data_IF_364297812155
#
_entry.id   IF_364297812155
#
_cell.length_a   1.000
_cell.length_b   1.000
_cell.length_c   1.000
_cell.angle_alpha   90.00
_cell.angle_beta   90.00
_cell.angle_gamma   90.00
#
_symmetry.space_group_name_H-M   'P 1'
#
loop_
_entity.id
_entity.type
_entity.pdbx_description
1 polymer ?
#
# COMPACT_ATOMS: atom_id res chain seq x y z
N UNK A 1 16.03 5.88 -10.76
CA UNK A 1 14.50 5.16 -11.18
C UNK A 1 13.95 4.58 -10.53
N UNK A 2 12.90 5.33 -10.43
CA UNK A 2 11.89 4.70 -9.42
C UNK A 2 10.61 3.94 -10.21
N UNK A 3 11.14 2.76 -9.83
CA UNK A 3 9.81 1.43 -10.27
C UNK A 3 8.65 2.04 -9.56
N UNK A 4 7.70 2.73 -10.41
CA UNK A 4 6.18 2.53 -10.13
C UNK A 4 5.48 1.07 -10.46
N UNK A 5 4.35 0.64 -9.50
CA UNK A 5 3.33 0.02 -10.20
C UNK A 5 2.73 0.60 -11.20
N UNK A 6 1.98 -0.30 -12.23
CA UNK A 6 1.37 -0.12 -13.35
C UNK A 6 -0.42 0.94 -12.80
N UNK A 7 -0.36 0.45 -11.86
CA UNK A 7 -1.47 1.37 -11.16
C UNK A 7 -0.92 2.46 -9.84
N UNK A 8 -0.59 3.64 -10.77
CA UNK A 8 0.39 4.23 -10.02
C UNK A 8 -0.31 5.97 -9.57
N UNK A 9 -1.89 5.89 -10.14
CA UNK A 9 -2.66 6.94 -9.17
C UNK A 9 -3.39 6.30 -8.31
N UNK A 10 -3.98 7.39 -7.38
CA UNK A 10 -5.14 6.68 -6.29
C UNK A 10 -6.13 6.86 -6.79
N UNK A 11 -6.89 6.98 -8.39
CA UNK A 11 -8.15 6.64 -9.06
C UNK A 11 -7.82 5.01 -9.00
N UNK A 12 -6.83 4.74 -10.18
CA UNK A 12 -6.67 3.35 -10.48
C UNK A 12 -6.40 2.69 -9.66
N UNK A 13 -5.50 2.95 -8.48
CA UNK A 13 -5.61 2.12 -7.05
C UNK A 13 -6.99 1.57 -6.38
N UNK A 14 -7.63 2.32 -6.46
CA UNK A 14 -9.28 2.25 -5.60
C UNK A 14 -9.93 0.83 -6.16
N UNK A 15 -9.41 1.07 -7.61
CA UNK A 15 -10.40 -0.65 -8.16
C UNK A 15 -9.88 -1.52 -7.88
N UNK A 16 -8.42 -1.72 -7.10
CA UNK A 16 -8.13 -2.71 -6.33
C UNK A 16 -8.70 -3.09 -5.05
N UNK A 17 -9.70 -2.33 -4.55
CA UNK A 17 -10.46 -2.70 -3.07
C UNK A 17 -11.47 -3.57 -3.63
N UNK A 18 -11.63 -4.01 -4.61
CA UNK A 18 -12.68 -5.01 -4.93
C UNK A 18 -11.59 -6.44 -5.13
N UNK A 19 -10.33 -6.64 -4.55
CA UNK A 19 -9.36 -7.89 -5.09
C UNK A 19 -10.13 -8.14 -3.35
N UNK A 20 -10.18 -9.55 -2.99
CA UNK A 20 -10.47 -9.57 -1.71
C UNK A 20 -9.77 -10.95 -1.17
N UNK A 21 -9.09 -10.64 0.15
CA UNK A 21 -8.04 -10.83 0.51
C UNK A 21 -8.55 -11.86 1.91
N UNK A 22 -8.40 -13.03 1.73
CA UNK A 22 -8.15 -13.75 3.10
C UNK A 22 -7.59 -14.54 3.44
N UNK A 23 -7.12 -14.99 4.77
CA UNK A 23 -5.89 -15.46 5.52
C UNK A 23 -4.47 -15.01 4.76
N UNK A 24 -4.29 -13.79 4.17
CA UNK A 24 -3.06 -13.23 3.11
C UNK A 24 -2.81 -14.01 2.55
N UNK A 25 -4.03 -14.41 1.49
CA UNK A 25 -4.43 -14.86 0.49
C UNK A 25 -5.25 -14.13 -0.50
N UNK A 26 -5.46 -13.89 -1.73
CA UNK A 26 -6.00 -13.38 -2.44
C UNK A 26 -7.06 -14.61 -2.70
N UNK A 27 -8.03 -14.15 -2.27
CA UNK A 27 -9.63 -14.69 -2.62
C UNK A 27 -10.30 -14.31 -4.27
N UNK A 28 -10.47 -15.95 -4.82
CA UNK A 28 -11.07 -15.30 -6.05
C UNK A 28 -12.52 -16.16 -5.97
N UNK A 29 -13.75 -15.08 -6.55
CA UNK A 29 -15.25 -15.56 -6.68
C UNK A 29 -15.32 -16.51 -7.88
N UNK A 30 -14.65 -16.11 -8.70
CA UNK A 30 -14.76 -16.29 -10.30
C UNK A 30 -12.89 -16.08 -10.78
N UNK A 31 -12.53 -17.37 -11.33
CA UNK A 31 -11.21 -17.02 -11.94
C UNK A 31 -11.57 -16.77 -13.26
N UNK A 32 -11.36 -15.55 -13.91
CA UNK A 32 -10.91 -15.20 -15.20
C UNK A 32 -10.10 -14.30 -15.19
N UNK A 33 -9.76 -13.78 -16.64
CA UNK A 33 -8.23 -13.13 -16.31
C UNK A 33 -8.54 -11.77 -16.07
N UNK A 34 -9.96 -10.80 -16.37
CA UNK A 34 -9.86 -9.84 -15.67
C UNK A 34 -9.36 -9.53 -13.92
N UNK A 35 -9.77 -10.70 -13.46
CA UNK A 35 -9.88 -10.78 -11.75
C UNK A 35 -8.22 -11.53 -11.63
N UNK A 36 -7.49 -11.88 -12.71
CA UNK A 36 -6.50 -12.36 -12.31
C UNK A 36 -5.92 -11.41 -12.42
N UNK A 37 -5.56 -10.18 -13.03
CA UNK A 37 -5.33 -8.87 -13.69
C UNK A 37 -4.91 -8.40 -12.73
N UNK A 38 -6.53 -7.64 -11.93
CA UNK A 38 -6.56 -7.23 -10.85
C UNK A 38 -6.05 -7.94 -9.72
N UNK A 39 -5.73 -9.10 -9.27
CA UNK A 39 -4.56 -9.64 -8.58
C UNK A 39 -4.07 -9.30 -8.38
N UNK A 40 -2.89 -9.26 -9.37
CA UNK A 40 -1.41 -8.90 -10.19
C UNK A 40 -1.03 -7.60 -9.68
N UNK A 41 -2.51 -6.63 -10.24
CA UNK A 41 -2.42 -5.58 -10.21
C UNK A 41 -1.96 -5.00 -8.42
N UNK A 42 -2.89 -5.84 -7.51
CA UNK A 42 -3.51 -5.21 -6.16
C UNK A 42 -1.57 -5.69 -5.48
N UNK A 43 -0.87 -7.11 -6.16
CA UNK A 43 0.03 -7.68 -5.62
C UNK A 43 1.12 -6.80 -5.74
N UNK A 44 0.99 -6.26 -6.85
CA UNK A 44 2.37 -5.19 -7.61
C UNK A 44 2.28 -4.22 -6.75
N UNK A 45 1.51 -3.46 -6.54
CA UNK A 45 1.26 -2.53 -5.67
C UNK A 45 1.53 -2.63 -4.11
N UNK A 46 0.67 -3.74 -3.40
CA UNK A 46 1.32 -4.07 -2.33
C UNK A 46 2.86 -4.13 -2.05
N UNK A 47 3.81 -5.03 -2.98
CA UNK A 47 4.67 -5.25 -3.22
C UNK A 47 5.89 -4.07 -3.01
N UNK A 48 5.29 -3.22 -3.72
CA UNK A 48 5.77 -1.84 -4.07
C UNK A 48 5.55 -1.01 -2.67
N UNK A 49 4.80 -0.91 -2.32
CA UNK A 49 4.50 -0.70 -0.87
C UNK A 49 5.27 -0.84 0.29
N UNK A 50 5.65 -2.50 0.29
CA UNK A 50 6.48 -3.17 1.15
C UNK A 50 7.78 -2.71 0.79
N UNK A 51 8.48 -2.53 -0.32
CA UNK A 51 9.60 -1.99 -0.56
C UNK A 51 10.00 -0.60 -0.24
N UNK A 52 8.73 0.22 -0.25
CA UNK A 52 8.68 1.55 -0.19
C UNK A 52 9.36 1.70 1.61
N UNK A 53 8.17 1.30 2.47
CA UNK A 53 8.49 0.82 4.14
C UNK A 53 9.92 0.61 4.35
N UNK A 54 10.38 -0.64 3.89
CA UNK A 54 11.18 -1.18 4.08
C UNK A 54 12.64 -0.14 3.39
N UNK A 55 12.70 0.68 2.42
CA UNK A 55 13.64 1.62 2.21
C UNK A 55 13.91 2.69 3.25
N UNK A 56 12.13 2.82 3.82
CA UNK A 56 11.87 3.82 4.81
C UNK A 56 13.02 3.64 6.08
N UNK A 57 12.70 2.16 6.62
CA UNK A 57 13.27 1.90 7.47
C UNK A 57 14.85 1.98 7.41
N UNK A 58 15.06 1.83 6.53
CA UNK A 58 16.63 1.52 6.53
C UNK A 58 17.58 2.69 6.08
N UNK A 59 16.85 4.13 5.60
CA UNK A 59 17.21 5.25 5.08
C UNK A 59 17.11 6.42 6.23
N UNK A 60 15.56 6.03 6.72
CA UNK A 60 15.53 7.27 7.47
C UNK A 60 15.92 7.04 9.23
N UNK A 61 16.77 8.22 9.47
CA UNK A 61 17.24 8.21 10.77
C UNK A 61 16.32 8.49 11.46
N UNK A 62 15.22 8.88 11.33
CA UNK A 62 14.30 9.19 12.60
C UNK A 62 13.40 8.37 12.61
N UNK A 63 13.65 7.02 12.22
CA UNK A 63 12.95 5.82 12.27
C UNK A 63 13.61 4.81 13.20
N UNK A 64 13.14 3.81 14.20
CA UNK A 64 13.78 3.21 15.15
C UNK A 64 13.86 2.19 14.55
N UNK A 65 14.14 1.83 12.98
CA UNK A 65 14.14 0.70 11.84
C UNK A 65 12.98 -0.13 12.22
N UNK A 66 11.45 0.12 12.88
CA UNK A 66 10.65 -0.36 12.66
C UNK A 66 9.29 0.22 12.65
N UNK A 67 9.27 1.11 11.06
CA UNK A 67 7.71 2.11 10.52
C UNK A 67 6.52 1.59 11.86
N UNK A 68 6.65 -0.25 10.90
CA UNK A 68 4.78 -0.59 10.80
C UNK A 68 4.91 -1.66 12.24
N UNK A 69 5.38 -1.54 13.14
CA UNK A 69 5.06 -2.13 14.56
C UNK A 69 4.15 -3.39 14.17
N UNK A 70 3.97 -3.96 13.43
CA UNK A 70 2.94 -5.28 13.79
C UNK A 70 1.95 -4.84 12.23
N UNK A 71 1.37 -3.93 11.66
CA UNK A 71 0.47 -3.83 11.11
C UNK A 71 0.74 -4.47 9.37
N UNK A 72 0.25 -4.81 9.04
CA UNK A 72 0.21 -5.77 8.04
C UNK A 72 0.05 -5.40 6.66
N UNK A 73 0.25 -6.09 5.46
CA UNK A 73 0.06 -5.49 4.28
C UNK A 73 -1.60 -5.31 3.71
N UNK A 74 -2.73 -5.74 4.43
CA UNK A 74 -3.62 -5.48 4.50
C UNK A 74 -3.85 -4.64 5.02
N UNK A 75 -3.83 -4.35 6.40
CA UNK A 75 -3.79 -2.58 7.33
C UNK A 75 -3.29 -1.65 5.82
N UNK A 76 -1.80 -1.91 5.60
CA UNK A 76 -1.36 -0.87 4.61
C UNK A 76 -2.13 -0.14 3.53
N UNK A 77 -2.71 -1.24 2.78
CA UNK A 77 -3.98 -1.21 2.07
C UNK A 77 -4.92 -0.69 2.12
N UNK A 78 -5.85 -1.12 3.20
CA UNK A 78 -6.67 -0.42 3.61
C UNK A 78 -6.48 1.41 4.01
N UNK A 79 -5.22 1.25 4.72
CA UNK A 79 -5.00 3.46 4.58
C UNK A 79 -4.77 3.58 3.37
N UNK A 80 -4.37 3.23 2.20
CA UNK A 80 -4.09 3.81 1.53
C UNK A 80 -5.22 3.79 0.59
N UNK A 81 -6.27 2.87 0.46
CA UNK A 81 -7.64 3.29 -0.55
C UNK A 81 -8.36 4.47 0.99
N UNK A 82 -8.10 4.48 1.53
CA UNK A 82 -8.84 5.29 2.60
C UNK A 82 -8.29 6.95 1.92
N UNK A 83 -6.82 6.70 2.02
CA UNK A 83 -6.31 8.24 1.32
C UNK A 83 -7.05 8.46 0.03
N UNK A 84 -6.91 7.37 -0.85
CA UNK A 84 -6.98 7.86 -2.27
C UNK A 84 -8.59 8.14 -2.66
N UNK A 85 -9.68 7.83 -1.33
CA UNK A 85 -11.32 8.55 -1.80
C UNK A 85 -11.07 9.55 -1.43
N UNK A 86 -10.39 10.17 -0.75
CA UNK A 86 -10.10 11.59 -0.19
C UNK A 86 -8.99 12.47 -1.37
N UNK A 87 -8.36 11.69 -1.62
CA UNK A 87 -7.30 12.59 -2.99
C UNK A 87 -7.53 11.50 -4.35
N UNK A 88 -8.59 11.44 -5.05
CA UNK A 88 -8.41 10.74 -6.10
C UNK A 88 -7.19 11.23 -6.96
N UNK A 89 -7.15 12.63 -7.10
CA UNK A 89 -5.93 12.57 -7.97
C UNK A 89 -4.62 13.10 -7.60
N UNK A 90 -4.16 12.58 -6.70
CA UNK A 90 -2.89 12.10 -6.08
C UNK A 90 -2.22 11.09 -6.89
N UNK A 91 -0.56 11.36 -6.70
CA UNK A 91 0.08 10.05 -6.96
C UNK A 91 0.12 8.94 -6.08
N UNK A 92 0.61 7.45 -6.20
CA UNK A 92 0.15 6.61 -4.75
C UNK A 92 1.97 6.89 -4.03
N UNK A 93 2.74 7.62 -4.79
CA UNK A 93 4.18 7.81 -4.16
C UNK A 93 3.19 9.03 -3.07
N UNK A 94 2.89 9.84 -2.99
CA UNK A 94 2.42 10.52 -1.99
C UNK A 94 1.86 10.14 -0.89
N UNK A 95 0.56 9.04 -1.29
CA UNK A 95 -0.31 8.66 -0.45
C UNK A 95 1.03 7.72 0.34
N UNK A 96 2.13 7.19 -0.32
CA UNK A 96 2.85 6.11 0.53
C UNK A 96 3.57 6.65 1.50
N UNK A 97 3.97 8.25 1.10
CA UNK A 97 4.61 8.89 1.88
C UNK A 97 3.86 9.72 3.46
N UNK A 98 2.82 9.52 2.42
CA UNK A 98 1.82 10.28 3.97
C UNK A 98 1.60 9.19 5.27
N UNK A 99 1.46 7.73 4.49
CA UNK A 99 1.39 6.85 5.17
C UNK A 99 2.26 6.41 6.00
N UNK A 100 3.46 6.49 5.69
CA UNK A 100 5.05 6.45 6.48
C UNK A 100 4.88 7.33 7.38
N UNK A 101 4.37 8.59 7.51
CA UNK A 101 4.76 10.02 8.12
C UNK A 101 3.36 10.00 9.41
N UNK A 102 2.17 9.28 8.71
CA UNK A 102 1.32 8.20 9.76
C UNK A 102 1.76 7.15 10.86
N UNK A 103 2.37 6.82 10.24
CA UNK A 103 3.15 5.39 11.34
C UNK A 103 4.19 5.92 12.05
N UNK A 104 4.86 6.49 11.44
CA UNK A 104 5.98 7.44 12.19
C UNK A 104 5.29 7.93 13.31
N UNK A 105 4.62 8.60 12.65
CA UNK A 105 3.65 9.99 14.16
C UNK A 105 3.07 8.99 15.10
N UNK A 106 2.17 8.10 14.72
CA UNK A 106 1.51 6.85 15.99
C UNK A 106 2.86 6.12 16.75
N UNK A 107 4.15 6.64 16.16
CA UNK A 107 5.32 5.39 16.49
C UNK A 107 6.34 6.66 17.98
N UNK A 108 5.51 7.69 17.98
CA UNK A 108 6.23 8.75 18.99
C UNK A 108 5.55 8.68 20.44
N UNK A 109 6.70 8.35 21.33
CA UNK A 109 6.01 8.10 22.71
C UNK A 109 5.70 9.65 23.48
N UNK A 110 4.68 9.78 24.53
CA UNK A 110 4.35 10.67 25.12
C UNK A 110 5.64 10.91 25.95
#
# INVERSE_FOLDING_TARGET
MVFYPDRHKCLSVLELERVRIGNGRVMFDKLDEASLSLAMDYLQVAAWLAGFISARNQFDVSTDGNLTKGTDTKDWMNWIFSYCRQHPTSEIFTAALDFSNNLKASNKPN
#
